data_IF_922073157688
#
_entry.id   IF_922073157688
#
_cell.length_a   1.000
_cell.length_b   1.000
_cell.length_c   1.000
_cell.angle_alpha   90.00
_cell.angle_beta   90.00
_cell.angle_gamma   90.00
#
_symmetry.space_group_name_H-M   'P 1'
#
loop_
_entity.id
_entity.type
_entity.pdbx_description
1 polymer ?
#
# COMPACT_ATOMS: atom_id res chain seq x y z
N UNK A 1 -3.19 32.69 9.97
CA UNK A 1 -3.45 33.36 8.65
C UNK A 1 -2.28 32.70 7.30
N UNK A 2 -2.86 32.18 6.20
CA UNK A 2 -2.26 31.95 5.08
C UNK A 2 -1.79 30.24 5.38
N UNK A 3 -1.77 29.64 4.02
CA UNK A 3 -2.46 29.46 2.90
C UNK A 3 -3.44 28.00 2.72
N UNK A 4 -4.89 27.90 2.59
CA UNK A 4 -4.81 27.21 1.01
C UNK A 4 -4.45 27.62 -0.55
N UNK A 5 -3.73 26.90 -0.77
CA UNK A 5 -3.66 27.16 -2.29
C UNK A 5 -3.70 25.90 -2.92
N UNK A 6 -4.78 25.82 -3.70
CA UNK A 6 -5.21 25.06 -4.97
C UNK A 6 -4.50 25.44 -5.87
N UNK A 7 -3.64 24.91 -7.19
CA UNK A 7 -3.93 25.30 -8.23
C UNK A 7 -3.38 24.44 -9.52
N UNK A 8 -4.01 23.02 -9.99
CA UNK A 8 -4.55 22.80 -11.30
C UNK A 8 -3.35 23.01 -12.26
N UNK A 9 -3.40 22.34 -12.81
CA UNK A 9 -3.66 21.86 -14.46
C UNK A 9 -3.06 20.86 -15.31
N UNK A 10 -3.66 19.68 -15.82
CA UNK A 10 -5.05 19.70 -17.24
C UNK A 10 -4.31 19.76 -18.40
N UNK A 11 -3.71 18.59 -18.90
CA UNK A 11 -4.13 18.22 -20.61
C UNK A 11 -5.04 16.87 -20.25
N UNK A 12 -6.20 16.56 -20.69
CA UNK A 12 -6.64 16.86 -22.28
C UNK A 12 -6.32 15.52 -23.28
N UNK A 13 -7.04 14.64 -23.26
CA UNK A 13 -8.05 14.07 -23.89
C UNK A 13 -9.03 13.09 -24.10
N UNK A 14 -9.92 12.39 -25.21
CA UNK A 14 -11.44 12.87 -24.74
C UNK A 14 -12.42 11.80 -24.31
N UNK A 15 -13.38 12.02 -23.96
CA UNK A 15 -14.35 11.14 -24.07
C UNK A 15 -14.68 10.07 -24.76
N UNK A 16 -14.68 8.89 -24.44
CA UNK A 16 -15.39 7.40 -25.01
C UNK A 16 -15.44 6.27 -24.24
N UNK A 17 -16.62 5.59 -24.02
CA UNK A 17 -17.11 4.66 -23.64
C UNK A 17 -17.10 4.26 -21.64
N UNK A 18 -18.82 4.25 -21.78
CA UNK A 18 -19.15 3.67 -20.01
C UNK A 18 -18.93 2.51 -20.08
N UNK A 19 -18.09 1.96 -18.82
CA UNK A 19 -17.62 0.57 -18.01
C UNK A 19 -17.76 1.04 -16.86
N UNK A 20 -18.95 0.92 -15.68
CA UNK A 20 -18.87 1.11 -14.49
C UNK A 20 -17.77 -0.13 -14.05
N UNK A 21 -16.85 0.05 -13.77
CA UNK A 21 -16.03 -0.66 -13.20
C UNK A 21 -16.39 -0.70 -11.11
N UNK A 22 -16.92 -2.03 -11.02
CA UNK A 22 -18.03 -1.53 -9.79
C UNK A 22 -16.57 -1.39 -8.65
N UNK A 23 -17.27 -0.27 -8.03
CA UNK A 23 -16.84 0.08 -6.64
C UNK A 23 -17.47 -1.06 -5.83
N UNK A 24 -16.28 -1.74 -5.13
CA UNK A 24 -16.26 -3.16 -4.29
C UNK A 24 -15.90 -2.07 -2.77
N UNK A 25 -16.68 -1.28 -2.42
CA UNK A 25 -17.02 -1.06 -1.12
C UNK A 25 -18.65 -2.05 -0.55
N UNK A 26 -17.80 -3.24 -0.14
CA UNK A 26 -18.87 -3.53 1.07
C UNK A 26 -18.28 -4.64 2.04
N UNK A 27 -18.34 -4.90 2.97
CA UNK A 27 -17.27 -5.18 4.42
C UNK A 27 -18.38 -6.58 4.88
N UNK A 28 -17.37 -7.46 4.97
CA UNK A 28 -17.93 -8.67 6.09
C UNK A 28 -17.51 -8.45 6.83
N UNK A 29 -18.71 -8.30 7.51
CA UNK A 29 -19.29 -8.58 9.34
C UNK A 29 -19.10 -10.01 9.70
N UNK A 30 -18.30 -10.55 10.43
CA UNK A 30 -18.61 -11.11 11.40
C UNK A 30 -17.64 -12.51 11.36
N UNK A 31 -16.91 -13.21 12.74
CA UNK A 31 -16.95 -13.92 13.52
C UNK A 31 -15.38 -14.60 13.70
N UNK A 32 -15.17 -14.84 15.07
CA UNK A 32 -13.78 -15.38 15.34
C UNK A 32 -12.61 -15.09 15.21
N UNK A 33 -11.82 -14.36 16.35
CA UNK A 33 -12.44 -14.44 17.80
C UNK A 33 -10.10 -15.25 17.84
N UNK A 34 -9.62 -14.69 19.03
CA UNK A 34 -8.54 -14.75 19.67
C UNK A 34 -7.45 -15.03 18.64
N UNK A 35 -5.76 -14.54 18.76
CA UNK A 35 -5.71 -14.42 19.73
C UNK A 35 -3.73 -13.65 19.96
N UNK A 36 -3.85 -13.12 20.85
CA UNK A 36 -2.82 -12.54 21.52
C UNK A 36 -1.59 -13.18 21.40
N UNK A 37 -0.47 -12.83 20.76
CA UNK A 37 1.23 -13.63 21.23
C UNK A 37 2.00 -12.68 20.80
N UNK A 38 2.78 -12.03 21.47
CA UNK A 38 3.38 -12.27 22.77
C UNK A 38 4.67 -13.10 22.59
N UNK A 39 5.82 -12.42 21.93
CA UNK A 39 7.03 -12.69 22.60
C UNK A 39 7.73 -14.22 22.96
N UNK A 40 8.79 -14.39 21.85
CA UNK A 40 9.45 -15.28 21.56
C UNK A 40 10.65 -15.04 21.27
N UNK A 41 11.83 -14.92 22.52
CA UNK A 41 13.30 -14.72 22.11
C UNK A 41 13.61 -16.33 21.64
N UNK A 42 14.21 -16.70 20.61
CA UNK A 42 14.83 -17.79 20.04
C UNK A 42 15.65 -16.99 18.60
N UNK A 43 16.67 -17.72 18.13
CA UNK A 43 16.98 -16.53 16.81
C UNK A 43 15.93 -16.76 15.84
N UNK A 44 15.00 -15.49 15.63
CA UNK A 44 14.11 -15.57 14.98
C UNK A 44 13.71 -15.45 13.68
N UNK A 45 13.47 -17.02 13.33
CA UNK A 45 12.89 -17.01 11.83
C UNK A 45 12.78 -15.92 11.57
N UNK A 46 13.11 -14.78 9.82
CA UNK A 46 13.50 -13.58 9.60
C UNK A 46 11.57 -13.12 9.53
N UNK A 47 11.39 -12.57 10.85
CA UNK A 47 10.03 -12.08 11.23
C UNK A 47 9.45 -11.68 9.77
N UNK A 48 8.79 -12.16 9.42
CA UNK A 48 7.84 -12.41 7.76
C UNK A 48 7.29 -10.95 7.64
N UNK A 49 6.98 -10.54 9.07
CA UNK A 49 6.68 -8.65 8.45
C UNK A 49 7.40 -7.82 8.43
N UNK A 50 8.94 -8.44 9.03
CA UNK A 50 10.03 -7.40 8.88
C UNK A 50 10.33 -7.16 7.62
N UNK A 51 10.53 -8.90 7.08
CA UNK A 51 10.81 -9.58 5.55
C UNK A 51 9.77 -8.27 4.41
N UNK A 52 8.81 -7.85 4.70
CA UNK A 52 7.53 -7.57 4.44
C UNK A 52 7.85 -5.95 4.13
N UNK A 53 8.16 -5.86 5.45
CA UNK A 53 8.83 -3.95 5.31
C UNK A 53 9.46 -3.98 4.42
N UNK A 54 10.83 -4.40 4.51
CA UNK A 54 11.96 -4.01 3.89
C UNK A 54 11.53 -4.21 2.29
N UNK A 55 10.75 -5.29 2.00
CA UNK A 55 10.24 -5.29 0.69
C UNK A 55 9.75 -4.42 0.29
N UNK A 56 8.59 -3.90 0.93
CA UNK A 56 7.87 -3.00 0.55
C UNK A 56 8.51 -1.84 0.50
N UNK A 57 9.40 -1.20 1.54
CA UNK A 57 10.65 -0.23 1.16
C UNK A 57 11.09 -0.45 -0.50
N UNK A 58 11.76 -1.45 -0.53
CA UNK A 58 12.59 -1.63 -1.87
C UNK A 58 11.57 -1.31 -2.74
N UNK A 59 10.96 -1.63 -3.48
CA UNK A 59 9.63 -2.07 -4.18
C UNK A 59 9.41 -0.48 -4.24
N UNK A 60 9.23 0.61 -3.56
CA UNK A 60 8.73 1.66 -3.53
C UNK A 60 9.88 2.65 -4.00
N UNK A 61 11.15 2.28 -3.48
CA UNK A 61 12.16 2.88 -4.01
C UNK A 61 12.34 2.26 -5.56
N UNK A 62 12.27 1.49 -6.00
CA UNK A 62 12.16 1.00 -7.43
C UNK A 62 11.42 1.90 -8.26
N UNK A 63 10.45 1.64 -7.62
CA UNK A 63 8.68 2.35 -8.35
C UNK A 63 8.71 4.02 -8.43
N UNK A 64 9.50 4.77 -7.30
CA UNK A 64 9.73 6.24 -7.12
C UNK A 64 10.62 6.42 -8.26
N UNK A 65 12.17 5.76 -8.19
CA UNK A 65 12.77 5.66 -9.27
C UNK A 65 12.98 5.51 -10.59
N UNK A 66 12.23 4.85 -10.91
CA UNK A 66 11.88 3.98 -12.02
C UNK A 66 10.70 5.40 -12.83
N UNK A 67 9.90 5.80 -12.32
CA UNK A 67 8.50 6.30 -13.04
C UNK A 67 8.56 7.91 -12.70
N UNK A 68 9.83 8.45 -12.00
CA UNK A 68 10.32 9.73 -11.11
C UNK A 68 9.09 10.35 -10.94
N UNK A 69 8.08 9.91 -10.03
CA UNK A 69 6.75 10.11 -9.17
C UNK A 69 7.18 10.22 -7.69
N UNK A 70 6.29 10.94 -7.61
CA UNK A 70 6.34 11.52 -5.79
C UNK A 70 5.57 10.20 -5.20
N UNK A 71 4.77 9.84 -5.94
CA UNK A 71 3.22 8.66 -5.56
C UNK A 71 3.27 7.58 -6.57
N UNK A 72 2.74 6.21 -5.85
CA UNK A 72 2.71 5.49 -6.78
C UNK A 72 1.43 4.74 -6.73
N UNK A 73 0.65 4.07 -7.82
CA UNK A 73 -0.01 3.31 -7.13
C UNK A 73 -0.50 1.81 -6.72
N UNK A 74 -1.20 1.59 -5.49
CA UNK A 74 -1.26 0.84 -5.02
C UNK A 74 -1.08 -0.64 -5.58
N UNK A 75 -1.88 -0.87 -6.40
CA UNK A 75 -1.52 -2.06 -7.80
C UNK A 75 -0.72 -2.09 -7.80
N UNK A 76 0.67 -1.29 -8.13
CA UNK A 76 1.67 -1.27 -9.30
C UNK A 76 2.56 -1.74 -7.87
N UNK A 77 2.53 -1.28 -6.87
CA UNK A 77 3.34 -1.41 -5.65
C UNK A 77 3.23 -2.95 -5.50
N UNK A 78 2.36 -3.28 -5.21
CA UNK A 78 1.72 -4.67 -4.89
C UNK A 78 2.52 -5.76 -5.75
N UNK A 79 2.30 -5.20 -7.36
CA UNK A 79 2.78 -6.33 -8.53
C UNK A 79 4.49 -5.94 -8.34
N UNK A 80 4.74 -4.96 -8.13
CA UNK A 80 6.25 -5.08 -7.93
C UNK A 80 7.39 -5.60 -6.59
N UNK A 81 6.06 -5.49 -5.48
CA UNK A 81 6.65 -6.93 -4.30
C UNK A 81 6.59 -8.49 -4.72
N UNK A 82 5.53 -8.48 -5.76
CA UNK A 82 5.28 -9.72 -6.47
C UNK A 82 6.40 -10.66 -6.72
N UNK A 83 7.09 -9.02 -7.80
CA UNK A 83 7.81 -10.16 -8.73
C UNK A 83 9.24 -9.73 -8.20
N UNK A 84 9.49 -9.47 -6.63
CA UNK A 84 10.87 -9.29 -6.06
C UNK A 84 10.49 -10.48 -4.68
N UNK A 85 9.78 -10.92 -4.51
CA UNK A 85 9.35 -12.02 -3.93
C UNK A 85 7.97 -12.32 -4.50
N UNK A 86 8.09 -13.44 -5.18
CA UNK A 86 6.88 -14.67 -5.38
C UNK A 86 6.35 -15.24 -4.48
N UNK A 87 6.97 -15.35 -3.32
CA UNK A 87 5.88 -15.43 -2.07
C UNK A 87 5.40 -14.77 -1.10
N UNK A 88 5.77 -13.66 -0.98
CA UNK A 88 4.73 -12.19 -0.81
C UNK A 88 3.13 -12.72 -0.95
N UNK A 89 2.31 -12.54 0.03
CA UNK A 89 1.09 -13.01 0.09
C UNK A 89 0.77 -12.45 1.31
N UNK A 90 -0.43 -11.12 1.52
CA UNK A 90 -0.69 -10.07 2.64
C UNK A 90 -1.67 -10.96 3.66
N UNK A 91 -1.82 -12.17 3.09
CA UNK A 91 -2.42 -13.08 4.01
C UNK A 91 -1.75 -14.37 4.65
N UNK A 92 -0.55 -14.51 4.25
CA UNK A 92 0.69 -14.95 5.03
C UNK A 92 1.06 -14.06 6.64
N UNK A 93 0.97 -13.18 6.41
CA UNK A 93 1.19 -11.73 7.19
C UNK A 93 -0.02 -11.41 8.08
N UNK A 94 -1.52 -11.83 7.77
CA UNK A 94 -2.55 -11.89 8.44
C UNK A 94 -3.47 -10.84 7.98
N UNK A 95 -3.14 -9.67 6.80
CA UNK A 95 -4.07 -9.13 6.75
C UNK A 95 -5.11 -9.29 5.92
N UNK A 96 -6.22 -8.58 5.61
CA UNK A 96 -7.03 -8.71 5.11
C UNK A 96 -7.36 -8.68 3.32
N UNK A 97 -6.66 -7.78 3.02
CA UNK A 97 -6.13 -6.97 1.92
C UNK A 97 -4.70 -6.20 2.05
N UNK A 98 -4.67 -5.73 0.45
CA UNK A 98 -3.12 -5.05 0.66
C UNK A 98 -3.22 -3.92 1.44
N UNK A 99 -4.24 -2.87 1.22
CA UNK A 99 -4.46 -1.81 2.01
C UNK A 99 -3.76 -1.64 3.17
N UNK A 100 -5.08 -3.07 3.93
CA UNK A 100 -4.82 -2.95 5.30
C UNK A 100 -3.42 -3.54 5.50
N UNK A 101 -2.98 -4.34 4.82
CA UNK A 101 -0.84 -4.20 5.03
C UNK A 101 -0.22 -2.75 5.13
N UNK A 102 -0.29 -2.31 4.23
CA UNK A 102 -0.60 -0.85 4.45
C UNK A 102 -0.82 0.12 5.55
N UNK A 103 -1.77 0.28 5.67
CA UNK A 103 -2.55 0.88 7.02
C UNK A 103 -1.34 0.06 8.30
N UNK A 104 -0.97 -0.81 7.91
CA UNK A 104 -0.49 -1.20 9.47
C UNK A 104 0.95 -0.81 9.44
N UNK A 105 1.16 -0.14 8.50
CA UNK A 105 2.86 0.05 8.02
C UNK A 105 3.23 1.56 8.03
N UNK A 106 2.00 2.53 8.28
CA UNK A 106 1.39 3.93 8.25
C UNK A 106 3.16 4.68 8.51
N UNK A 107 3.55 4.28 10.00
CA UNK A 107 4.81 4.77 10.24
C UNK A 107 5.96 4.69 9.12
N UNK A 108 5.92 3.43 8.04
CA UNK A 108 6.99 3.69 6.92
C UNK A 108 6.46 4.31 5.73
N UNK A 109 5.00 4.18 5.33
CA UNK A 109 4.52 4.79 4.54
C UNK A 109 3.19 5.62 4.21
N UNK A 110 3.35 6.58 3.07
CA UNK A 110 1.67 7.04 3.48
C UNK A 110 1.52 6.27 2.30
N UNK A 111 -0.34 6.57 2.77
CA UNK A 111 -1.19 5.95 1.97
C UNK A 111 -2.41 7.33 1.66
N UNK A 112 -2.46 7.63 0.30
CA UNK A 112 -3.49 8.74 0.20
C UNK A 112 -4.78 7.50 -0.50
N UNK A 113 -5.72 7.55 0.35
CA UNK A 113 -6.85 6.95 -0.10
C UNK A 113 -8.20 8.16 -0.44
N UNK A 114 -8.22 9.64 -1.20
CA UNK A 114 -8.82 10.62 -1.23
C UNK A 114 -9.57 10.00 -2.31
N UNK A 115 -8.65 9.64 -3.53
CA UNK A 115 -8.73 9.53 -4.76
C UNK A 115 -9.34 8.08 -5.48
N UNK A 116 -10.23 7.88 -6.29
CA UNK A 116 -10.30 6.90 -6.61
C UNK A 116 -9.61 5.80 -6.97
N UNK A 117 -8.04 6.38 -7.22
CA UNK A 117 -7.22 5.40 -7.29
C UNK A 117 -6.05 5.43 -5.91
N UNK A 118 -5.81 4.41 -5.34
CA UNK A 118 -5.21 4.36 -3.72
C UNK A 118 -3.60 4.40 -4.26
N UNK A 119 -3.39 5.95 -3.74
CA UNK A 119 -1.60 6.12 -4.30
C UNK A 119 -0.58 6.31 -2.45
N UNK A 120 0.17 5.26 -2.92
CA UNK A 120 1.32 5.34 -1.64
C UNK A 120 2.42 5.59 -1.86
N UNK A 121 3.22 6.49 -1.26
CA UNK A 121 4.58 6.47 -0.77
C UNK A 121 5.39 6.62 0.44
N UNK A 122 6.41 6.45 -0.16
CA UNK A 122 8.08 6.38 0.87
C UNK A 122 7.79 7.51 2.24
N UNK A 123 7.26 7.28 3.24
CA UNK A 123 7.48 8.26 4.17
C UNK A 123 9.06 8.73 4.66
N UNK A 124 9.17 10.01 4.14
CA UNK A 124 10.78 10.46 4.64
C UNK A 124 10.79 10.30 6.08
N UNK A 125 11.98 9.05 6.61
CA UNK A 125 12.29 9.42 7.91
C UNK A 125 12.91 10.56 8.21
N UNK A 126 12.08 11.64 9.12
CA UNK A 126 13.29 12.79 9.55
C UNK A 126 13.92 12.41 10.70
#
# INVERSE_FOLDING_TARGET
>A
MRGVRRVRRAAGVPALDREPGPADTAPPKRRGGRTKAAQAEEPEPPDAQAAATALLTRALQIGLEKDDVDWLHNSAVKAQMRRMDPSFSERSLGFRSFSDFLRSRSDVVELDETSTTRMVRLRARD
#
